data_IF_119680462086
#
_entry.id   IF_119680462086
#
_cell.length_a   1.000
_cell.length_b   1.000
_cell.length_c   1.000
_cell.angle_alpha   90.00
_cell.angle_beta   90.00
_cell.angle_gamma   90.00
#
_symmetry.space_group_name_H-M   'P 1'
#
loop_
_entity.id
_entity.type
_entity.pdbx_description
1 polymer ?
#
# COMPACT_ATOMS: atom_id res chain seq x y z
N UNK A 1 -9.59 58.41 -2.62
CA UNK A 1 -9.81 57.44 -1.70
C UNK A 1 -10.98 56.37 -2.74
N UNK A 2 -10.86 55.32 -3.55
CA UNK A 2 -11.57 54.58 -4.14
C UNK A 2 -12.98 54.29 -2.71
N UNK A 3 -14.18 54.33 -3.85
CA UNK A 3 -15.30 54.46 -2.99
C UNK A 3 -15.56 52.37 -2.45
N UNK A 4 -15.40 52.39 -1.02
CA UNK A 4 -15.63 50.79 -0.74
C UNK A 4 -16.70 49.94 -1.52
N UNK A 5 -17.58 51.05 -2.05
CA UNK A 5 -18.53 49.58 -3.43
C UNK A 5 -17.63 48.64 -4.27
N UNK A 6 -17.10 49.70 -5.10
CA UNK A 6 -15.67 48.80 -6.06
C UNK A 6 -15.25 48.09 -5.23
N UNK A 7 -14.73 48.19 -4.34
CA UNK A 7 -14.03 46.45 -3.67
C UNK A 7 -14.96 45.76 -3.46
N UNK A 8 -15.91 45.76 -3.00
CA UNK A 8 -17.12 45.06 -2.94
C UNK A 8 -17.71 44.39 -4.07
N UNK A 9 -17.36 44.74 -5.19
CA UNK A 9 -18.00 44.19 -6.37
C UNK A 9 -16.90 43.68 -7.31
N UNK A 10 -15.41 43.85 -7.23
CA UNK A 10 -14.67 43.64 -7.74
C UNK A 10 -14.32 42.14 -6.71
N UNK A 11 -14.61 42.26 -5.87
CA UNK A 11 -14.47 40.90 -4.55
C UNK A 11 -15.50 39.24 -5.12
N UNK A 12 -17.00 39.78 -5.35
CA UNK A 12 -17.88 39.59 -5.83
C UNK A 12 -17.77 38.76 -7.21
N UNK A 13 -17.60 39.78 -8.27
CA UNK A 13 -16.77 39.04 -9.33
C UNK A 13 -15.41 38.22 -9.59
N UNK A 14 -14.84 38.25 -8.79
CA UNK A 14 -13.56 37.21 -8.29
C UNK A 14 -14.03 36.45 -7.63
N UNK A 15 -15.27 35.81 -6.75
CA UNK A 15 -15.87 35.28 -6.06
C UNK A 15 -16.48 34.33 -7.73
N UNK A 16 -17.50 34.54 -8.31
CA UNK A 16 -18.05 34.09 -9.38
C UNK A 16 -17.48 33.46 -10.72
N UNK A 17 -16.06 34.16 -10.93
CA UNK A 17 -14.82 33.97 -11.79
C UNK A 17 -14.36 32.18 -11.38
N UNK A 18 -14.03 32.44 -9.81
CA UNK A 18 -13.41 31.11 -9.41
C UNK A 18 -14.76 30.08 -9.51
N UNK A 19 -15.50 30.04 -9.05
CA UNK A 19 -16.78 29.36 -9.15
C UNK A 19 -17.27 28.62 -10.67
N UNK A 20 -17.07 29.54 -11.87
CA UNK A 20 -17.11 28.71 -12.72
C UNK A 20 -15.69 28.40 -13.77
N UNK A 21 -14.95 29.10 -12.93
CA UNK A 21 -13.77 28.29 -13.24
C UNK A 21 -13.59 26.75 -12.92
N UNK A 22 -13.81 26.88 -11.55
CA UNK A 22 -13.81 25.47 -11.05
C UNK A 22 -15.05 24.47 -11.45
N UNK A 23 -16.03 24.69 -11.51
CA UNK A 23 -17.03 23.97 -12.84
C UNK A 23 -16.92 23.96 -14.54
N UNK A 24 -15.84 24.06 -15.33
CA UNK A 24 -15.58 23.73 -16.08
C UNK A 24 -14.07 23.08 -16.17
N UNK A 25 -13.45 23.22 -15.09
CA UNK A 25 -12.13 22.58 -15.03
C UNK A 25 -11.94 21.70 -13.74
N UNK A 26 -12.82 21.21 -12.54
CA UNK A 26 -13.13 20.32 -12.06
C UNK A 26 -13.22 19.17 -12.70
N UNK A 27 -14.77 18.89 -12.95
CA UNK A 27 -15.19 18.01 -13.84
C UNK A 27 -14.65 17.07 -14.75
N UNK A 28 -13.49 18.08 -15.59
CA UNK A 28 -12.87 17.14 -16.37
C UNK A 28 -11.83 16.12 -15.61
N UNK A 29 -11.05 16.46 -14.56
CA UNK A 29 -9.95 16.25 -14.56
C UNK A 29 -9.96 15.42 -12.95
N UNK A 30 -11.24 15.08 -11.75
CA UNK A 30 -11.71 14.51 -10.67
C UNK A 30 -12.40 13.75 -10.95
N UNK A 31 -12.48 12.32 -10.30
CA UNK A 31 -13.66 11.48 -10.38
C UNK A 31 -15.06 12.76 -10.13
N UNK A 32 -16.61 11.70 -10.68
CA UNK A 32 -17.77 12.48 -10.29
C UNK A 32 -17.91 12.81 -8.63
N UNK A 33 -17.43 11.60 -8.06
CA UNK A 33 -17.41 11.99 -6.54
C UNK A 33 -16.93 13.17 -5.87
N UNK A 34 -15.34 12.95 -6.27
CA UNK A 34 -14.46 14.19 -5.54
C UNK A 34 -14.86 15.67 -6.62
N UNK A 35 -15.21 15.13 -7.77
CA UNK A 35 -15.63 16.67 -8.19
C UNK A 35 -16.57 17.50 -7.37
N UNK A 36 -17.76 16.35 -7.08
CA UNK A 36 -19.11 17.43 -6.35
C UNK A 36 -18.63 17.52 -5.11
N UNK A 37 -17.69 16.95 -4.12
CA UNK A 37 -17.32 17.63 -2.97
C UNK A 37 -16.28 18.70 -3.01
N UNK A 38 -15.71 19.02 -3.92
CA UNK A 38 -14.80 19.79 -4.73
C UNK A 38 -15.87 21.38 -5.04
N UNK A 39 -16.13 21.20 -5.76
CA UNK A 39 -17.73 22.09 -6.17
C UNK A 39 -18.24 22.63 -5.32
N UNK A 40 -18.53 21.54 -4.24
CA UNK A 40 -19.51 22.11 -3.06
C UNK A 40 -18.74 22.85 -1.86
N UNK A 41 -17.30 22.41 -2.00
CA UNK A 41 -16.42 23.25 -1.25
C UNK A 41 -16.46 24.93 -1.35
N UNK A 42 -15.85 25.21 -2.89
CA UNK A 42 -16.02 25.84 -3.46
C UNK A 42 -16.98 27.06 -3.61
N UNK A 43 -17.83 26.30 -3.69
CA UNK A 43 -18.87 27.00 -3.57
C UNK A 43 -19.73 28.26 -2.37
N UNK A 44 -19.52 27.27 -1.09
CA UNK A 44 -19.44 27.61 0.01
C UNK A 44 -18.32 28.32 0.15
N UNK A 45 -17.41 28.28 0.18
CA UNK A 45 -15.84 29.26 0.71
C UNK A 45 -14.98 29.03 -0.32
N UNK A 46 -15.29 29.52 -1.78
CA UNK A 46 -14.07 29.85 -2.97
C UNK A 46 -13.07 30.22 -2.62
N UNK A 47 -12.51 31.16 -1.94
CA UNK A 47 -11.39 31.66 -1.27
C UNK A 47 -10.42 30.91 -0.53
N UNK A 48 -11.04 29.39 0.08
CA UNK A 48 -10.62 28.51 0.74
C UNK A 48 -10.46 27.84 0.09
N UNK A 49 -11.77 27.05 -0.65
CA UNK A 49 -11.91 25.60 -1.30
C UNK A 49 -10.93 25.85 -2.35
N UNK A 50 -10.55 26.86 -3.38
CA UNK A 50 -9.77 27.07 -4.16
C UNK A 50 -8.24 26.50 -3.74
N UNK A 51 -7.50 27.10 -3.36
CA UNK A 51 -6.64 26.71 -2.69
C UNK A 51 -6.10 25.41 -2.20
N UNK A 52 -7.43 25.26 -1.33
CA UNK A 52 -7.16 23.32 -0.73
C UNK A 52 -7.58 22.76 -2.43
N UNK A 53 -8.46 23.09 -3.01
CA UNK A 53 -8.67 22.08 -4.95
C UNK A 53 -6.73 21.93 -5.25
N UNK A 54 -6.50 22.85 -5.47
CA UNK A 54 -5.14 23.30 -6.03
C UNK A 54 -4.02 22.44 -5.57
N UNK A 55 -3.93 22.84 -3.72
CA UNK A 55 -2.94 21.74 -3.24
C UNK A 55 -3.52 20.07 -3.06
N UNK A 56 -4.45 19.77 -3.26
CA UNK A 56 -5.05 18.18 -2.68
C UNK A 56 -6.13 17.83 -3.76
N UNK A 57 -6.89 18.29 -4.90
CA UNK A 57 -7.69 18.07 -5.35
C UNK A 57 -7.55 16.97 -6.75
N UNK A 58 -6.54 17.23 -7.35
CA UNK A 58 -6.53 16.51 -8.72
C UNK A 58 -5.12 15.54 -7.99
N UNK A 59 -4.96 14.32 -8.30
CA UNK A 59 -3.21 13.52 -7.53
C UNK A 59 -2.39 13.65 -9.32
N UNK A 60 -1.88 14.66 -8.87
CA UNK A 60 -0.39 15.21 -10.20
C UNK A 60 0.85 14.69 -9.48
N UNK A 61 1.45 13.41 -10.89
CA UNK A 61 2.84 13.61 -10.73
C UNK A 61 3.69 14.28 -11.69
N UNK A 62 4.79 14.75 -11.69
CA UNK A 62 5.57 15.86 -12.36
C UNK A 62 5.97 15.03 -13.93
N UNK A 63 5.82 15.95 -14.74
CA UNK A 63 6.32 14.79 -16.39
C UNK A 63 7.30 14.43 -16.34
N UNK A 64 8.68 14.95 -15.48
CA UNK A 64 9.86 14.12 -15.34
C UNK A 64 9.62 12.60 -14.71
N UNK A 65 8.44 12.31 -13.69
CA UNK A 65 8.49 11.56 -12.79
C UNK A 65 7.73 10.09 -13.74
N UNK A 66 6.66 10.84 -14.42
CA UNK A 66 5.72 10.32 -15.56
C UNK A 66 6.42 9.22 -16.39
N UNK A 67 7.92 9.71 -17.20
CA UNK A 67 8.20 9.62 -18.48
C UNK A 67 9.55 8.66 -17.28
N UNK A 68 9.93 8.75 -16.37
CA UNK A 68 10.84 8.08 -15.44
C UNK A 68 10.08 6.82 -15.14
N UNK A 69 8.92 7.04 -14.26
CA UNK A 69 8.07 5.76 -14.62
C UNK A 69 7.77 4.63 -15.75
N UNK A 70 7.67 5.55 -16.93
CA UNK A 70 7.14 4.67 -17.95
C UNK A 70 8.52 4.17 -18.37
N UNK A 71 10.03 4.48 -18.49
CA UNK A 71 11.28 3.87 -18.84
C UNK A 71 11.34 2.76 -17.68
N UNK A 72 11.28 3.18 -16.27
CA UNK A 72 11.85 2.06 -14.90
C UNK A 72 10.48 0.89 -15.89
N UNK A 73 9.30 0.91 -16.12
CA UNK A 73 8.64 0.23 -16.68
C UNK A 73 9.13 -0.55 -17.58
N UNK A 74 9.63 0.19 -18.81
CA UNK A 74 10.39 -1.06 -19.92
C UNK A 74 11.24 -1.98 -19.34
N UNK A 75 12.37 -1.01 -18.17
CA UNK A 75 13.37 -1.56 -17.81
C UNK A 75 13.06 -3.01 -16.90
N UNK A 76 11.43 -3.07 -16.37
CA UNK A 76 11.09 -4.23 -15.48
C UNK A 76 11.17 -5.42 -16.71
N UNK A 77 10.01 -5.16 -18.02
CA UNK A 77 9.96 -6.27 -18.73
C UNK A 77 11.26 -6.78 -19.38
N UNK A 78 12.40 -5.70 -19.91
CA UNK A 78 13.42 -5.66 -19.96
C UNK A 78 14.64 -6.90 -19.02
N UNK A 79 14.58 -6.61 -18.13
CA UNK A 79 15.44 -7.21 -16.65
C UNK A 79 14.53 -8.55 -16.63
N UNK A 80 13.48 -9.25 -17.16
CA UNK A 80 12.62 -9.97 -16.88
C UNK A 80 12.83 -11.46 -17.96
N UNK A 81 13.52 -11.00 -18.57
CA UNK A 81 14.00 -11.66 -20.14
C UNK A 81 14.80 -12.91 -19.68
N UNK A 82 15.51 -13.00 -18.91
CA UNK A 82 16.48 -14.08 -18.58
C UNK A 82 15.65 -15.10 -17.44
N UNK A 83 13.96 -14.99 -17.05
CA UNK A 83 13.07 -15.21 -15.67
C UNK A 83 12.30 -15.94 -16.63
N UNK A 84 12.37 -16.03 -18.06
CA UNK A 84 11.00 -16.60 -19.38
C UNK A 84 11.13 -17.58 -19.28
N UNK A 85 11.95 -18.43 -18.99
CA UNK A 85 12.17 -20.29 -18.64
C UNK A 85 11.67 -20.48 -17.56
N UNK A 86 11.01 -19.76 -16.55
CA UNK A 86 11.00 -19.96 -14.80
C UNK A 86 9.00 -19.50 -15.30
N UNK A 87 8.72 -18.81 -16.13
CA UNK A 87 7.34 -18.33 -16.22
C UNK A 87 6.38 -19.47 -16.13
N UNK A 88 5.54 -19.14 -14.97
CA UNK A 88 4.04 -20.09 -14.37
C UNK A 88 3.10 -19.70 -15.61
N UNK A 89 2.50 -20.66 -16.25
CA UNK A 89 1.65 -20.90 -16.41
C UNK A 89 0.13 -21.19 -15.79
N UNK A 90 -0.94 -20.47 -15.39
CA UNK A 90 -1.83 -21.06 -14.73
C UNK A 90 -2.51 -22.09 -15.32
N UNK A 91 -3.08 -23.03 -14.72
CA UNK A 91 -4.00 -24.01 -15.29
C UNK A 91 -5.06 -23.41 -16.40
N UNK A 92 -5.78 -23.74 -17.25
CA UNK A 92 -7.08 -23.26 -17.29
C UNK A 92 -7.84 -23.68 -17.07
N UNK A 93 -8.85 -22.45 -16.99
CA UNK A 93 -10.48 -23.12 -16.53
C UNK A 93 -9.80 -22.23 -15.27
N UNK A 94 -8.99 -22.36 -14.59
CA UNK A 94 -9.01 -21.47 -13.15
C UNK A 94 -9.20 -20.33 -12.27
N UNK A 95 -9.27 -19.55 -11.71
CA UNK A 95 -9.41 -17.99 -11.12
C UNK A 95 -8.01 -17.45 -11.16
N UNK A 96 -6.90 -18.10 -10.97
CA UNK A 96 -5.87 -17.72 -11.55
C UNK A 96 -5.66 -17.63 -12.91
N UNK A 97 -6.07 -18.27 -13.78
CA UNK A 97 -5.90 -17.83 -15.28
C UNK A 97 -6.00 -16.62 -15.76
N UNK A 98 -7.65 -16.34 -15.40
CA UNK A 98 -7.88 -15.14 -14.94
C UNK A 98 -7.47 -13.83 -14.59
N UNK A 99 -6.82 -14.06 -13.74
CA UNK A 99 -6.41 -13.18 -12.63
C UNK A 99 -4.73 -12.88 -12.79
N UNK A 100 -4.47 -13.24 -13.09
CA UNK A 100 -2.37 -13.62 -13.79
C UNK A 100 -2.86 -12.78 -14.87
N UNK A 101 -3.17 -12.62 -15.95
CA UNK A 101 -3.13 -11.38 -17.37
C UNK A 101 -3.62 -9.74 -17.04
N UNK A 102 -4.55 -9.50 -15.72
CA UNK A 102 -4.71 -8.39 -15.13
C UNK A 102 -3.18 -8.09 -14.81
N UNK A 103 -3.22 -9.07 -13.72
CA UNK A 103 -1.99 -8.37 -12.80
C UNK A 103 -0.36 -8.15 -13.65
N UNK A 104 -0.43 -8.77 -15.07
CA UNK A 104 0.59 -8.54 -15.44
C UNK A 104 1.07 -7.56 -16.15
N UNK A 105 -0.50 -7.48 -16.93
CA UNK A 105 -0.40 -6.09 -17.71
C UNK A 105 -0.76 -4.79 -17.02
N UNK A 106 -0.52 -4.62 -15.52
CA UNK A 106 -0.84 -3.41 -14.88
C UNK A 106 0.31 -3.71 -14.30
N UNK A 107 0.75 -4.58 -13.57
CA UNK A 107 2.11 -4.45 -13.00
C UNK A 107 3.28 -4.75 -13.69
N UNK A 108 3.41 -4.97 -14.89
CA UNK A 108 4.61 -5.05 -16.01
C UNK A 108 5.30 -6.70 -15.22
N UNK A 109 4.91 -7.11 -13.89
CA UNK A 109 5.51 -8.39 -13.45
C UNK A 109 5.25 -10.07 -13.73
N UNK A 110 5.50 -10.70 -14.71
CA UNK A 110 5.48 -12.42 -14.88
C UNK A 110 5.17 -13.03 -13.70
N UNK A 111 3.96 -13.69 -13.94
CA UNK A 111 4.65 -15.26 -12.59
C UNK A 111 5.64 -15.73 -12.72
N UNK A 112 6.17 -16.19 -12.05
CA UNK A 112 7.34 -17.15 -11.94
C UNK A 112 7.27 -18.47 -10.84
N UNK A 113 7.42 -19.70 -11.51
CA UNK A 113 7.94 -20.81 -10.42
C UNK A 113 9.56 -20.64 -9.71
N UNK A 114 9.62 -21.84 -8.91
CA UNK A 114 11.09 -21.73 -8.46
C UNK A 114 11.14 -21.02 -6.96
N UNK A 115 10.02 -20.23 -6.49
CA UNK A 115 9.73 -19.69 -5.35
C UNK A 115 9.77 -20.46 -3.75
N UNK A 116 10.50 -19.75 -2.88
CA UNK A 116 9.98 -20.53 -1.51
C UNK A 116 9.63 -18.95 -0.89
N UNK A 117 8.21 -19.28 0.01
CA UNK A 117 8.06 -17.99 0.82
C UNK A 117 7.76 -18.43 2.07
N UNK A 118 8.26 -17.61 3.41
CA UNK A 118 7.87 -17.85 4.82
C UNK A 118 7.13 -16.88 5.10
N UNK A 119 5.68 -17.01 5.70
CA UNK A 119 4.94 -16.31 6.51
C UNK A 119 5.50 -15.87 8.08
N UNK A 120 5.85 -14.81 8.16
CA UNK A 120 6.38 -14.20 9.40
C UNK A 120 5.37 -13.52 10.34
N UNK A 121 4.62 -14.31 10.84
CA UNK A 121 3.52 -13.22 11.93
C UNK A 121 4.16 -13.29 13.40
N UNK A 122 5.23 -13.08 13.61
CA UNK A 122 5.97 -12.94 15.07
C UNK A 122 6.54 -11.58 14.46
N UNK A 123 6.25 -10.03 15.13
CA UNK A 123 6.92 -9.12 15.34
C UNK A 123 8.31 -9.10 15.04
N UNK A 124 8.77 -9.76 16.40
CA UNK A 124 10.57 -9.83 17.09
C UNK A 124 11.12 -10.38 15.68
N UNK A 125 10.76 -12.13 15.48
CA UNK A 125 11.17 -12.57 14.45
C UNK A 125 11.49 -12.34 13.10
N UNK A 126 10.40 -11.61 12.60
CA UNK A 126 10.50 -10.69 11.35
C UNK A 126 11.33 -9.98 11.39
N UNK A 127 11.35 -9.45 12.61
CA UNK A 127 12.95 -8.08 11.96
C UNK A 127 14.35 -8.65 12.75
N UNK A 128 14.52 -9.74 13.43
CA UNK A 128 15.70 -10.52 14.06
C UNK A 128 15.65 -11.03 12.36
N UNK A 129 14.69 -11.51 11.73
CA UNK A 129 15.45 -12.64 10.65
C UNK A 129 15.99 -11.54 9.09
N UNK A 130 15.12 -10.15 9.01
CA UNK A 130 16.07 -9.10 8.30
C UNK A 130 17.23 -8.63 8.86
N UNK A 131 17.13 -8.71 9.96
CA UNK A 131 19.04 -8.55 10.47
C UNK A 131 19.71 -9.26 10.23
N UNK A 132 19.47 -10.64 10.63
CA UNK A 132 20.51 -11.76 10.62
C UNK A 132 20.86 -11.87 8.65
N UNK A 133 19.68 -11.56 7.72
CA UNK A 133 20.05 -11.33 6.63
C UNK A 133 20.93 -10.30 6.42
N UNK A 134 20.88 -8.84 6.47
CA UNK A 134 21.59 -7.94 6.63
C UNK A 134 23.54 -8.31 7.08
N UNK A 135 23.16 -8.59 8.04
CA UNK A 135 24.26 -9.80 8.68
C UNK A 135 25.44 -10.69 7.88
N UNK A 136 24.60 -11.51 7.41
CA UNK A 136 24.73 -12.47 6.42
C UNK A 136 24.79 -12.37 5.07
N UNK A 137 25.02 -10.69 4.67
CA UNK A 137 24.96 -10.37 3.23
C UNK A 137 26.57 -10.08 3.06
N UNK A 138 26.62 -10.58 1.66
CA UNK A 138 28.01 -10.02 1.13
C UNK A 138 28.42 -9.49 -0.19
N UNK A 139 27.28 -8.70 -0.75
CA UNK A 139 27.48 -8.53 -1.99
C UNK A 139 26.37 -6.90 -1.92
N UNK A 140 25.42 -6.89 -1.79
CA UNK A 140 24.11 -5.62 -1.45
C UNK A 140 22.84 -5.89 -0.56
N UNK A 141 22.85 -5.23 0.28
CA UNK A 141 21.47 -4.70 0.93
C UNK A 141 20.55 -3.21 0.16
N UNK A 142 19.44 -3.84 0.39
CA UNK A 142 18.61 -2.63 -0.44
C UNK A 142 17.33 -2.49 0.37
N UNK A 143 17.10 -1.37 0.98
CA UNK A 143 16.17 -1.27 2.10
C UNK A 143 15.11 -0.25 1.72
N UNK A 144 13.90 -0.92 1.11
CA UNK A 144 12.87 0.47 1.09
C UNK A 144 11.03 0.47 1.88
N UNK A 145 11.47 1.63 2.83
CA UNK A 145 10.33 1.48 3.70
C UNK A 145 9.61 2.91 4.26
N UNK A 146 8.14 2.68 4.28
CA UNK A 146 7.61 3.52 4.85
C UNK A 146 7.92 4.22 5.96
N UNK A 147 8.04 3.69 7.48
CA UNK A 147 7.92 4.21 8.77
C UNK A 147 9.52 3.10 8.73
N UNK A 148 10.48 4.32 9.71
CA UNK A 148 11.80 4.11 10.03
C UNK A 148 11.99 5.30 10.83
N UNK A 149 11.80 4.69 12.60
CA UNK A 149 11.75 5.23 13.80
C UNK A 149 13.07 5.94 14.45
N UNK A 150 13.12 6.31 15.54
CA UNK A 150 14.34 6.62 15.93
C UNK A 150 14.37 6.12 17.40
N UNK A 151 14.36 4.90 17.61
CA UNK A 151 14.16 3.93 18.34
C UNK A 151 14.85 2.75 18.54
N UNK A 152 14.83 1.47 19.26
CA UNK A 152 15.76 0.08 19.52
C UNK A 152 15.90 -0.38 18.15
N UNK A 153 14.63 -0.64 17.17
CA UNK A 153 14.78 -1.49 15.97
C UNK A 153 15.19 -0.90 14.82
N UNK A 154 15.09 0.65 14.91
CA UNK A 154 16.01 2.21 14.13
C UNK A 154 17.43 1.56 14.76
N UNK A 155 17.74 1.75 15.77
CA UNK A 155 19.57 1.27 16.03
C UNK A 155 20.08 0.16 15.19
N UNK A 156 19.15 -0.64 15.98
CA UNK A 156 19.83 -1.97 15.32
C UNK A 156 19.51 -2.67 13.86
N UNK A 157 18.90 -2.02 12.91
CA UNK A 157 19.11 -2.02 11.57
C UNK A 157 20.13 -1.51 11.29
N UNK A 158 20.29 0.04 11.61
CA UNK A 158 21.69 1.04 11.20
C UNK A 158 22.72 0.29 11.82
N UNK A 159 22.76 -0.57 13.07
CA UNK A 159 24.08 -1.26 13.39
C UNK A 159 24.26 -2.32 12.30
N UNK A 160 23.15 -3.03 11.62
CA UNK A 160 23.77 -4.11 10.84
C UNK A 160 23.90 -3.75 9.86
N UNK A 161 23.31 -2.95 9.16
CA UNK A 161 24.01 -1.94 8.07
C UNK A 161 25.58 -1.12 7.85
N UNK A 162 26.00 -0.92 8.95
CA UNK A 162 26.97 -0.48 9.49
C UNK A 162 28.19 -1.72 9.24
N UNK A 163 28.00 -2.45 10.04
CA UNK A 163 28.07 -3.71 9.63
C UNK A 163 28.33 -4.47 8.82
N UNK A 164 27.37 -4.43 7.59
CA UNK A 164 27.87 -4.59 6.39
C UNK A 164 28.46 -3.75 5.63
N UNK A 165 28.02 -2.93 5.95
CA UNK A 165 29.22 -1.84 5.09
C UNK A 165 30.39 -1.66 5.06
N UNK A 166 30.86 -2.05 6.39
CA UNK A 166 32.06 -2.49 7.17
C UNK A 166 32.82 -3.70 6.19
N UNK A 167 32.04 -4.41 5.95
CA UNK A 167 32.10 -5.80 5.40
C UNK A 167 32.56 -5.41 3.87
N UNK A 168 32.40 -3.85 3.31
CA UNK A 168 32.09 -3.89 1.84
C UNK A 168 30.84 -4.22 0.91
N UNK A 169 29.87 -4.57 1.90
CA UNK A 169 28.52 -4.58 1.33
C UNK A 169 28.01 -3.51 1.09
N UNK A 170 27.38 -3.06 -0.03
CA UNK A 170 26.94 -2.04 -0.95
C UNK A 170 25.32 -2.42 -0.41
N UNK A 171 25.38 -1.02 0.82
CA UNK A 171 23.90 -0.75 1.48
C UNK A 171 23.60 0.41 1.17
N UNK A 172 22.02 0.53 0.22
CA UNK A 172 21.48 1.29 -0.34
C UNK A 172 19.67 1.53 0.53
N UNK A 173 19.57 2.82 0.79
CA UNK A 173 18.41 2.67 1.74
C UNK A 173 17.09 3.95 1.39
N UNK A 174 16.22 3.72 1.03
CA UNK A 174 15.00 4.81 0.54
C UNK A 174 14.27 4.67 1.53
N UNK A 175 13.94 6.04 2.09
CA UNK A 175 12.93 6.36 2.89
C UNK A 175 11.99 7.03 2.43
N UNK A 176 10.45 6.88 2.67
CA UNK A 176 9.50 7.84 2.99
C UNK A 176 9.72 9.10 3.78
N UNK A 177 9.97 10.03 2.92
CA UNK A 177 10.50 11.37 3.34
C UNK A 177 9.76 12.06 4.89
N UNK A 178 8.39 11.87 4.32
CA UNK A 178 7.09 12.49 5.56
C UNK A 178 7.06 11.05 6.79
N UNK A 179 6.57 10.11 6.48
CA UNK A 179 6.85 8.67 7.35
C UNK A 179 7.76 8.52 8.20
N UNK A 180 9.01 8.38 7.48
CA UNK A 180 10.51 7.96 8.28
C UNK A 180 11.01 9.42 8.66
N UNK A 181 10.65 10.49 8.97
CA UNK A 181 11.11 12.04 8.81
C UNK A 181 12.27 11.33 10.51
N UNK A 182 11.40 10.88 11.18
CA UNK A 182 12.05 10.20 12.34
C UNK A 182 13.46 9.65 12.39
N UNK A 183 13.19 8.66 11.67
CA UNK A 183 14.30 7.86 11.03
C UNK A 183 15.46 8.63 10.31
N UNK A 184 15.15 9.40 9.28
CA UNK A 184 15.87 10.47 8.56
C UNK A 184 16.73 11.63 9.35
N UNK A 185 16.00 12.15 10.23
CA UNK A 185 16.52 13.07 11.26
C UNK A 185 17.64 12.88 11.96
N UNK A 186 17.33 11.38 12.33
CA UNK A 186 18.61 10.43 13.39
C UNK A 186 19.76 9.66 12.31
N UNK A 187 19.24 9.49 11.40
CA UNK A 187 20.38 8.26 10.92
C UNK A 187 21.15 8.80 10.08
N UNK A 188 20.54 9.50 9.32
CA UNK A 188 20.45 9.66 7.61
C UNK A 188 22.34 10.11 7.55
N UNK A 189 22.60 11.04 8.15
CA UNK A 189 23.90 11.92 8.51
C UNK A 189 25.02 10.90 8.75
N UNK A 190 24.89 9.97 10.00
CA UNK A 190 25.30 8.86 10.34
C UNK A 190 25.75 7.67 9.32
N UNK A 191 24.96 7.42 8.80
CA UNK A 191 24.35 6.30 7.71
C UNK A 191 25.32 6.79 5.92
N UNK A 192 25.11 7.95 5.90
CA UNK A 192 25.88 8.72 4.72
C UNK A 192 26.87 8.69 4.97
N UNK A 193 27.59 9.45 6.22
CA UNK A 193 29.33 8.71 6.48
C UNK A 193 29.80 7.91 6.54
N UNK A 194 29.37 7.08 7.16
CA UNK A 194 29.50 5.33 7.09
C UNK A 194 29.37 4.57 5.49
N UNK A 195 29.62 5.61 4.47
CA UNK A 195 29.14 4.96 3.23
C UNK A 195 27.92 4.44 2.56
N UNK A 196 26.70 4.27 3.21
CA UNK A 196 25.62 3.93 3.21
C UNK A 196 24.78 4.99 2.47
N UNK A 197 24.24 4.50 1.34
CA UNK A 197 24.08 5.19 0.19
C UNK A 197 22.24 5.65 1.06
N UNK A 198 21.95 6.89 1.23
CA UNK A 198 20.61 7.17 1.85
C UNK A 198 19.29 8.19 1.40
N UNK A 199 18.14 7.94 0.52
CA UNK A 199 17.58 8.43 0.01
C UNK A 199 16.23 8.81 0.60
N UNK A 200 15.72 10.06 0.64
CA UNK A 200 14.36 10.66 0.74
C UNK A 200 13.81 10.63 -0.22
N UNK A 201 12.17 9.48 -0.25
CA UNK A 201 11.54 9.53 -1.27
C UNK A 201 10.13 10.16 -1.38
N UNK A 202 10.15 10.67 -2.38
CA UNK A 202 8.87 11.68 -1.71
C UNK A 202 9.05 12.87 -1.91
N UNK A 203 9.93 14.22 -1.30
CA UNK A 203 10.11 14.48 -0.01
C UNK A 203 9.08 15.68 -0.60
N UNK A 204 8.49 16.19 -1.17
CA UNK A 204 7.35 17.55 -0.93
C UNK A 204 8.03 18.46 -0.79
N UNK A 205 7.72 19.75 -0.92
CA UNK A 205 7.84 21.08 0.14
C UNK A 205 7.77 22.02 -1.56
N UNK A 206 8.95 23.00 -1.41
CA UNK A 206 9.43 23.38 -2.42
C UNK A 206 9.82 23.01 -3.37
N UNK A 207 10.18 21.48 -3.49
CA UNK A 207 10.48 20.80 -4.37
C UNK A 207 9.52 19.53 -4.87
N UNK A 208 8.33 20.05 -5.16
CA UNK A 208 6.53 19.73 -5.43
C UNK A 208 6.88 19.48 -6.98
N UNK A 209 7.12 20.74 -7.29
CA UNK A 209 7.17 20.46 -9.22
C UNK A 209 8.56 19.87 -9.92
N UNK A 210 9.28 19.47 -9.24
CA UNK A 210 10.25 18.00 -9.40
C UNK A 210 9.55 16.64 -8.98
N UNK A 211 8.80 16.69 -7.77
CA UNK A 211 8.08 15.54 -7.50
C UNK A 211 6.40 15.26 -8.01
N UNK A 212 5.58 15.56 -6.96
CA UNK A 212 4.17 15.39 -7.12
C UNK A 212 3.28 15.97 -6.26
N UNK A 213 2.00 15.70 -5.70
CA UNK A 213 1.09 16.93 -5.04
C UNK A 213 2.29 15.69 -3.77
N UNK A 214 1.50 16.82 -2.33
CA UNK A 214 2.61 16.81 -1.16
C UNK A 214 2.16 15.84 -0.52
N UNK A 215 1.29 14.86 -0.50
CA UNK A 215 0.53 14.04 0.23
C UNK A 215 0.52 12.52 -0.17
N UNK A 216 1.40 12.46 -1.80
CA UNK A 216 1.67 11.00 -2.30
C UNK A 216 3.07 10.27 -1.32
N UNK A 217 2.59 9.00 -1.00
CA UNK A 217 3.78 8.64 -0.08
C UNK A 217 4.46 7.35 -0.78
N UNK A 218 5.26 6.89 -0.44
CA UNK A 218 5.98 5.94 -0.85
C UNK A 218 5.51 4.36 0.52
N UNK A 219 4.68 3.56 -0.03
CA UNK A 219 4.45 2.87 1.43
C UNK A 219 4.66 1.51 1.53
N UNK A 220 5.02 1.16 0.23
CA UNK A 220 5.97 -0.41 0.22
C UNK A 220 7.11 -0.34 1.64
N UNK A 221 7.02 -1.65 1.70
CA UNK A 221 8.33 -2.21 2.84
C UNK A 221 8.73 -3.60 2.31
N UNK A 222 9.76 -3.12 1.52
CA UNK A 222 10.96 -4.03 0.73
C UNK A 222 12.29 -4.18 1.42
N UNK A 223 12.80 -5.20 1.76
CA UNK A 223 13.90 -5.63 1.38
C UNK A 223 14.94 -6.79 0.63
N UNK A 224 15.58 -6.09 0.21
CA UNK A 224 16.66 -7.33 -0.64
C UNK A 224 17.84 -7.56 -0.13
N UNK A 225 18.69 -8.44 -0.20
CA UNK A 225 19.69 -8.90 0.27
C UNK A 225 20.45 -9.90 -0.95
N UNK A 226 21.58 -9.40 -1.06
CA UNK A 226 21.99 -10.23 -2.61
C UNK A 226 21.42 -10.53 -3.27
N UNK A 227 20.24 -10.41 -3.53
CA UNK A 227 19.22 -10.84 -4.42
C UNK A 227 18.86 -12.44 -4.02
N UNK A 228 19.06 -12.94 -2.90
CA UNK A 228 18.85 -14.02 -2.42
C UNK A 228 18.11 -14.46 -1.93
N UNK A 229 17.90 -13.35 -0.50
CA UNK A 229 16.17 -13.27 0.25
C UNK A 229 15.78 -11.65 -0.02
N UNK A 230 14.50 -11.63 -0.11
CA UNK A 230 13.70 -10.98 -0.05
C UNK A 230 12.85 -10.89 0.87
N UNK A 231 12.00 -9.52 1.27
CA UNK A 231 10.90 -9.46 2.66
C UNK A 231 10.37 -8.08 1.76
N UNK A 232 9.03 -8.68 1.85
CA UNK A 232 7.99 -7.68 1.75
C UNK A 232 6.59 -7.94 2.41
N UNK A 233 5.74 -7.19 3.19
CA UNK A 233 4.79 -6.91 3.73
C UNK A 233 4.44 -5.64 4.19
N UNK A 234 3.81 -6.06 5.65
CA UNK A 234 3.18 -4.76 6.43
C UNK A 234 4.13 -4.39 7.15
N UNK A 235 5.25 -5.29 7.53
CA UNK A 235 6.78 -4.66 8.62
C UNK A 235 7.15 -3.24 8.43
N UNK A 236 6.95 -1.96 9.25
CA UNK A 236 7.52 -0.81 9.38
C UNK A 236 9.05 -1.22 10.81
N UNK A 237 10.10 -0.48 10.44
CA UNK A 237 11.10 -0.07 10.82
C UNK A 237 11.24 0.52 12.13
N UNK A 238 10.32 -0.15 12.75
CA UNK A 238 9.90 0.45 14.49
C UNK A 238 9.67 -0.65 16.30
N UNK A 239 9.79 -0.28 16.88
CA UNK A 239 9.23 -1.08 18.33
C UNK A 239 8.01 -1.74 17.93
N UNK A 240 7.28 -2.86 17.99
CA UNK A 240 5.97 -3.06 18.27
C UNK A 240 5.05 -2.11 19.19
N UNK A 241 5.61 -1.79 20.47
CA UNK A 241 5.12 -0.65 21.24
C UNK A 241 4.58 0.94 20.35
N UNK A 242 5.01 1.19 18.98
CA UNK A 242 4.78 2.28 18.99
C UNK A 242 3.22 2.95 18.87
N UNK A 243 2.67 2.42 18.94
CA UNK A 243 1.20 2.78 18.99
C UNK A 243 0.66 2.55 20.91
N UNK A 244 0.20 3.52 21.17
CA UNK A 244 0.01 3.29 22.92
C UNK A 244 -0.93 2.15 22.78
N UNK A 245 -0.25 1.64 23.93
CA UNK A 245 -1.50 0.64 24.58
C UNK A 245 -1.67 -0.69 23.61
N UNK A 246 -0.96 -0.88 21.96
CA UNK A 246 -1.69 -1.60 21.19
C UNK A 246 -0.57 -1.81 20.61
N UNK A 247 0.56 -2.86 21.39
CA UNK A 247 1.57 -3.45 19.83
C UNK A 247 1.12 -3.49 18.99
N UNK A 248 1.58 -3.72 17.96
CA UNK A 248 1.52 -3.74 16.06
C UNK A 248 1.62 -5.19 16.07
N UNK A 249 0.90 -5.86 15.45
CA UNK A 249 0.63 -7.36 14.92
C UNK A 249 0.31 -7.27 13.19
N UNK A 250 1.66 -7.62 12.72
CA UNK A 250 2.17 -7.38 11.17
C UNK A 250 2.19 -8.77 10.67
N UNK A 251 2.16 -8.84 9.33
CA UNK A 251 2.91 -10.54 8.12
C UNK A 251 4.00 -9.70 7.61
N UNK A 252 4.70 -10.63 7.30
CA UNK A 252 5.30 -10.30 6.44
C UNK A 252 5.80 -11.71 5.91
N UNK A 253 6.35 -11.56 4.41
CA UNK A 253 6.61 -12.13 3.90
C UNK A 253 8.13 -12.50 3.58
N UNK A 254 8.83 -13.63 3.67
CA UNK A 254 10.06 -14.05 3.48
C UNK A 254 10.34 -14.52 2.49
N UNK A 255 11.26 -14.21 1.31
CA UNK A 255 10.87 -15.03 0.15
C UNK A 255 12.23 -15.39 -0.55
N UNK A 256 12.76 -16.46 -1.12
CA UNK A 256 13.85 -16.78 -1.96
C UNK A 256 13.39 -17.33 -3.25
N UNK A 257 13.91 -17.31 -3.95
CA UNK A 257 14.00 -17.59 -5.85
C UNK A 257 13.89 -16.01 -6.89
N UNK A 258 13.11 -16.54 -8.05
CA UNK A 258 13.30 -15.37 -8.88
C UNK A 258 12.26 -14.29 -8.26
N UNK A 259 11.48 -14.36 -7.36
CA UNK A 259 10.40 -13.35 -6.89
C UNK A 259 11.52 -11.83 -6.32
N UNK A 260 12.65 -12.52 -5.65
CA UNK A 260 13.40 -11.37 -5.30
C UNK A 260 13.71 -10.46 -6.45
N UNK A 261 14.31 -10.95 -7.73
CA UNK A 261 15.09 -10.72 -8.63
C UNK A 261 13.70 -9.68 -8.75
N UNK A 262 12.92 -9.51 -8.93
CA UNK A 262 11.33 -9.18 -9.27
C UNK A 262 11.22 -7.84 -8.42
N UNK A 263 11.47 -8.51 -6.56
CA UNK A 263 11.56 -7.02 -5.84
C UNK A 263 12.83 -6.51 -5.95
N UNK A 264 13.88 -6.85 -6.18
CA UNK A 264 14.91 -5.60 -6.78
C UNK A 264 14.50 -5.26 -7.92
N UNK A 265 13.89 -5.40 -8.97
CA UNK A 265 13.45 -4.71 -9.92
C UNK A 265 12.47 -3.47 -9.55
N UNK A 266 11.69 -3.51 -8.73
CA UNK A 266 10.87 -2.66 -7.74
C UNK A 266 11.36 -1.90 -7.18
N UNK A 267 12.18 -1.99 -6.74
CA UNK A 267 13.32 -1.14 -5.45
C UNK A 267 13.77 -0.20 -6.75
N UNK A 268 14.76 -0.76 -7.99
CA UNK A 268 15.49 -0.36 -8.91
C UNK A 268 14.79 0.88 -9.30
N UNK A 269 13.56 0.85 -9.81
CA UNK A 269 12.40 1.17 -10.06
C UNK A 269 12.44 2.85 -9.70
N UNK A 270 12.15 2.55 -8.30
CA UNK A 270 11.77 3.23 -7.37
C UNK A 270 13.39 4.34 -7.33
N UNK A 271 14.84 3.78 -6.80
CA UNK A 271 15.47 4.00 -7.34
C UNK A 271 15.96 5.09 -8.17
N UNK A 272 15.78 4.97 -9.57
CA UNK A 272 15.71 5.14 -10.80
C UNK A 272 14.52 6.29 -10.96
N UNK A 273 13.46 6.33 -10.41
CA UNK A 273 12.61 7.45 -10.50
C UNK A 273 12.86 8.62 -9.56
N UNK A 274 13.52 8.83 -8.44
CA UNK A 274 14.27 9.60 -7.91
C UNK A 274 15.75 10.34 -8.37
N UNK A 275 16.56 9.32 -8.49
CA UNK A 275 17.72 9.49 -9.22
C UNK A 275 18.55 10.06 -10.21
N UNK A 276 17.18 9.33 -11.27
CA UNK A 276 17.69 8.66 -12.51
C UNK A 276 18.90 8.03 -12.94
N UNK A 277 19.42 7.31 -11.59
CA UNK A 277 20.58 6.44 -12.27
C UNK A 277 19.53 5.10 -11.94
N UNK A 278 20.31 4.48 -13.16
CA UNK A 278 19.50 2.77 -13.68
C UNK A 278 20.60 2.35 -12.39
N UNK A 279 20.15 1.04 -11.81
CA UNK A 279 20.86 -0.14 -10.92
C UNK A 279 20.40 -1.22 -12.25
N UNK A 280 21.76 -2.20 -11.75
CA UNK A 280 21.73 -3.08 -12.71
C UNK A 280 21.06 -4.43 -11.77
N UNK A 281 19.89 -5.31 -11.74
CA UNK A 281 19.13 -5.68 -11.22
C UNK A 281 20.07 -7.43 -11.84
N UNK A 282 20.67 -8.36 -10.94
CA UNK A 282 21.21 -9.69 -10.83
C UNK A 282 20.07 -10.52 -11.43
N UNK A 283 20.35 -11.67 -12.38
CA UNK A 283 19.50 -12.82 -12.65
C UNK A 283 19.37 -13.99 -12.06
N UNK A 284 20.50 -13.54 -10.78
CA UNK A 284 21.38 -14.91 -10.41
C UNK A 284 20.26 -15.51 -8.72
N UNK A 285 18.75 -14.92 -9.07
CA UNK A 285 18.62 -15.38 -7.86
C UNK A 285 18.33 -17.08 -7.65
N UNK A 286 18.51 -18.30 -6.64
CA UNK A 286 18.27 -19.40 -7.00
C UNK A 286 17.13 -19.96 -7.11
N UNK A 287 16.86 -20.68 -7.34
CA UNK A 287 15.44 -21.49 -7.98
C UNK A 287 15.03 -22.43 -6.76
N UNK A 288 14.15 -22.11 -6.02
CA UNK A 288 13.85 -22.74 -5.15
C UNK A 288 12.88 -24.59 -5.10
N UNK A 289 13.05 -25.64 -4.53
CA UNK A 289 12.53 -26.52 -5.30
C UNK A 289 11.05 -26.54 -4.28
N UNK A 290 10.99 -25.61 -3.58
CA UNK A 290 9.59 -25.42 -2.84
C UNK A 290 8.50 -25.08 -3.96
N UNK A 291 8.94 -24.10 -5.24
CA UNK A 291 8.32 -23.99 -6.29
C UNK A 291 6.96 -23.56 -6.50
N UNK A 292 7.34 -22.65 -5.16
CA UNK A 292 5.65 -21.32 -5.36
C UNK A 292 5.35 -21.10 -6.24
N UNK A 293 4.36 -20.80 -6.88
CA UNK A 293 4.03 -19.68 -8.28
C UNK A 293 4.02 -18.49 -7.61
N UNK A 294 4.43 -17.38 -8.02
CA UNK A 294 4.56 -16.09 -7.67
C UNK A 294 4.71 -14.85 -7.70
N UNK A 295 3.38 -13.93 -8.23
CA UNK A 295 3.35 -12.36 -8.81
C UNK A 295 3.73 -11.45 -8.26
N UNK A 296 4.84 -10.24 -8.39
CA UNK A 296 4.12 -9.01 -7.74
C UNK A 296 3.53 -7.91 -8.37
N UNK A 297 2.64 -7.45 -8.03
CA UNK A 297 1.51 -6.29 -8.12
C UNK A 297 2.26 -4.84 -7.03
N UNK A 298 2.99 -4.59 -7.90
CA UNK A 298 3.14 -3.26 -7.64
C UNK A 298 1.77 -1.84 -8.14
N UNK A 299 2.02 -1.19 -7.16
CA UNK A 299 0.65 -0.32 -7.42
C UNK A 299 0.96 1.58 -7.20
N UNK A 300 0.62 2.74 -7.63
CA UNK A 300 0.25 3.77 -7.48
C UNK A 300 0.19 4.58 -8.23
N UNK A 301 0.35 5.80 -7.82
CA UNK A 301 0.01 6.94 -8.86
C UNK A 301 1.06 6.97 -9.90
N UNK A 302 2.12 6.60 -10.16
CA UNK A 302 2.70 6.35 -11.65
C UNK A 302 2.06 5.84 -12.03
N UNK A 303 1.31 4.66 -11.96
CA UNK A 303 1.16 3.45 -12.78
C UNK A 303 -0.33 3.98 -13.86
N UNK A 304 -1.06 3.41 -15.18
CA UNK A 304 -1.85 4.13 -15.49
C UNK A 304 -3.80 3.60 -15.05
N UNK A 305 -3.27 2.54 -14.19
CA UNK A 305 -4.57 2.70 -13.42
C UNK A 305 -4.06 2.14 -12.40
N UNK A 306 -5.19 1.75 -11.31
CA UNK A 306 -5.54 1.46 -10.29
C UNK A 306 -5.45 0.01 -9.73
N UNK A 307 -4.23 -0.37 -10.14
CA UNK A 307 -3.37 -1.98 -10.37
C UNK A 307 -3.82 -2.37 -9.30
N UNK A 308 -3.63 -2.45 -7.64
CA UNK A 308 -4.29 -2.65 -6.72
C UNK A 308 -6.05 -3.38 -6.55
N UNK A 309 -6.69 -1.74 -6.47
CA UNK A 309 -7.75 -2.06 -7.07
C UNK A 309 -8.25 -2.74 -7.31
N UNK A 310 -8.29 -2.83 -8.90
CA UNK A 310 -8.74 -3.85 -10.02
C UNK A 310 -8.16 -4.97 -9.47
N UNK A 311 -7.05 -5.65 -9.18
CA UNK A 311 -6.57 -7.11 -8.90
C UNK A 311 -7.06 -7.48 -7.75
N UNK A 312 -7.58 -6.56 -6.63
CA UNK A 312 -8.28 -7.20 -5.30
C UNK A 312 -10.02 -7.01 -5.88
N UNK A 313 -10.54 -6.20 -6.59
CA UNK A 313 -11.93 -7.06 -7.40
C UNK A 313 -12.43 -7.41 -8.15
N UNK A 314 -10.95 -8.03 -8.75
CA UNK A 314 -11.30 -9.82 -9.98
C UNK A 314 -11.01 -10.43 -8.53
N UNK A 315 -10.22 -10.80 -7.66
CA UNK A 315 -9.99 -11.40 -6.95
C UNK A 315 -11.26 -12.15 -6.18
N UNK A 316 -11.84 -10.90 -5.75
CA UNK A 316 -13.46 -10.87 -5.02
C UNK A 316 -14.12 -11.64 -6.21
N UNK A 317 -14.41 -10.75 -7.25
CA UNK A 317 -15.30 -11.64 -8.52
C UNK A 317 -15.10 -12.84 -9.05
N UNK A 318 -13.70 -13.20 -8.74
CA UNK A 318 -13.77 -14.83 -9.04
C UNK A 318 -13.86 -15.81 -7.99
N UNK A 319 -13.78 -15.65 -6.49
CA UNK A 319 -14.20 -16.00 -5.15
C UNK A 319 -15.21 -17.19 -5.39
N UNK A 320 -15.32 -18.44 -5.44
CA UNK A 320 -15.95 -19.50 -5.66
C UNK A 320 -16.32 -20.00 -4.65
N UNK A 321 -15.77 -19.71 -3.32
CA UNK A 321 -16.24 -20.37 -2.10
C UNK A 321 -15.98 -19.79 -1.09
N UNK A 322 -14.78 -19.08 -0.56
CA UNK A 322 -14.14 -17.78 0.59
C UNK A 322 -13.40 -16.97 0.43
N UNK A 323 -13.32 -15.61 0.84
CA UNK A 323 -12.86 -14.32 0.46
C UNK A 323 -12.27 -14.22 1.84
N UNK A 324 -11.01 -14.00 2.71
CA UNK A 324 -10.74 -13.19 3.72
C UNK A 324 -9.73 -12.11 3.29
N UNK A 325 -10.37 -10.84 4.02
CA UNK A 325 -9.65 -9.70 3.87
C UNK A 325 -8.98 -9.26 5.25
N UNK A 326 -7.99 -8.74 5.44
CA UNK A 326 -6.97 -8.01 6.82
C UNK A 326 -6.51 -6.96 6.29
N UNK A 327 -7.05 -5.90 7.33
CA UNK A 327 -6.37 -4.79 6.93
C UNK A 327 -7.09 -3.80 8.10
N UNK A 328 -5.95 -2.78 8.27
CA UNK A 328 -5.96 -2.08 9.53
C UNK A 328 -7.11 -0.84 9.01
N UNK A 329 -7.05 -0.38 8.01
CA UNK A 329 -7.95 1.01 7.55
C UNK A 329 -8.82 -0.16 6.39
N UNK A 330 -10.08 -0.04 6.86
CA UNK A 330 -11.22 -0.38 5.47
C UNK A 330 -11.91 0.97 5.25
N UNK A 331 -12.02 1.70 4.22
CA UNK A 331 -12.50 2.82 3.85
C UNK A 331 -12.76 2.60 2.19
N UNK A 332 -13.19 1.48 1.91
CA UNK A 332 -13.79 1.02 0.38
C UNK A 332 -14.21 1.91 -0.42
N UNK A 333 -14.02 2.10 -1.78
CA UNK A 333 -14.44 2.96 -2.69
C UNK A 333 -16.25 1.94 -3.20
N UNK A 334 -16.92 2.32 -4.21
CA UNK A 334 -17.99 1.71 -4.26
C UNK A 334 -17.84 0.47 -5.46
N UNK A 335 -16.44 0.56 -6.20
CA UNK A 335 -16.07 -0.69 -6.61
C UNK A 335 -15.46 -1.88 -6.06
N UNK A 336 -15.10 -1.79 -4.66
CA UNK A 336 -14.88 -2.45 -3.53
C UNK A 336 -16.08 -3.16 -2.82
N UNK A 337 -17.07 -1.71 -2.74
CA UNK A 337 -18.05 -2.54 -1.75
C UNK A 337 -19.18 -2.91 -2.57
N UNK A 338 -19.08 -2.61 -3.55
CA UNK A 338 -19.97 -3.62 -4.68
C UNK A 338 -19.69 -5.03 -4.81
N UNK A 339 -18.50 -5.09 -4.90
CA UNK A 339 -17.81 -6.77 -5.13
C UNK A 339 -17.62 -7.46 -4.25
N UNK A 340 -17.49 -6.96 -3.06
CA UNK A 340 -17.65 -7.30 -1.70
C UNK A 340 -19.44 -8.14 -1.76
N UNK A 341 -20.02 -7.19 -1.87
CA UNK A 341 -21.52 -7.42 -1.87
C UNK A 341 -21.98 -8.37 -2.27
N UNK A 342 -21.53 -8.41 -3.62
CA UNK A 342 -22.06 -9.45 -4.99
C UNK A 342 -21.35 -10.54 -4.70
N UNK A 343 -20.34 -10.83 -4.15
CA UNK A 343 -19.52 -12.20 -3.53
C UNK A 343 -20.99 -12.75 -2.15
N UNK A 344 -20.95 -11.70 -1.54
CA UNK A 344 -21.59 -12.39 -0.28
C UNK A 344 -23.24 -12.68 -0.69
N UNK A 345 -24.16 -11.77 -1.47
CA UNK A 345 -24.81 -12.53 -1.97
C UNK A 345 -25.33 -13.26 -2.76
N UNK A 346 -23.61 -13.74 -3.54
CA UNK A 346 -23.38 -14.58 -4.67
C UNK A 346 -23.32 -16.06 -3.63
N UNK A 347 -23.07 -15.78 -2.24
CA UNK A 347 -23.04 -17.49 -1.38
C UNK A 347 -21.49 -17.56 -1.34
N UNK A 348 -20.66 -16.70 -1.21
CA UNK A 348 -19.14 -16.93 -0.99
C UNK A 348 -19.21 -16.02 0.31
N UNK A 349 -18.03 -16.78 1.21
CA UNK A 349 -18.31 -16.52 2.71
C UNK A 349 -17.03 -15.29 2.43
N UNK A 350 -18.17 -13.86 3.05
CA UNK A 350 -16.67 -12.90 2.76
C UNK A 350 -16.11 -12.70 4.13
N UNK A 351 -15.24 -13.21 5.25
CA UNK A 351 -14.81 -12.26 5.87
C UNK A 351 -13.74 -11.17 5.72
N UNK A 352 -14.23 -10.13 6.72
CA UNK A 352 -13.40 -8.66 6.91
C UNK A 352 -12.72 -9.22 8.44
N UNK A 353 -11.90 -8.90 8.15
CA UNK A 353 -10.85 -8.60 9.96
C UNK A 353 -10.14 -7.63 9.98
N UNK A 354 -11.00 -7.09 10.81
CA UNK A 354 -9.77 -5.20 11.19
C UNK A 354 -9.64 -5.57 12.81
N UNK A 355 -8.21 -4.48 12.58
CA UNK A 355 -8.14 -3.90 14.39
C UNK A 355 -9.35 -3.43 15.19
N UNK A 356 -9.41 -3.82 16.25
CA UNK A 356 -10.60 -3.08 17.21
C UNK A 356 -10.23 -1.84 17.35
N UNK A 357 -8.60 -1.27 18.04
CA UNK A 357 -8.06 -0.34 18.13
C UNK A 357 -7.49 0.10 16.90
N UNK A 358 -7.87 1.51 16.83
CA UNK A 358 -6.97 1.93 15.36
C UNK A 358 -6.59 3.43 16.06
N UNK A 359 -5.25 3.84 15.19
CA UNK A 359 -4.53 5.17 15.64
C UNK A 359 -5.09 6.10 15.02
N UNK A 360 -6.05 6.14 14.08
CA UNK A 360 -6.74 7.34 13.01
C UNK A 360 -8.17 6.84 13.54
N UNK A 361 -8.42 8.04 14.70
CA UNK A 361 -9.61 8.34 15.01
C UNK A 361 -11.20 8.45 13.29
N UNK A 362 -10.42 9.43 12.66
CA UNK A 362 -11.81 9.53 11.69
C UNK A 362 -11.65 8.40 10.86
N UNK A 363 -10.77 8.02 10.35
CA UNK A 363 -10.87 6.35 9.50
C UNK A 363 -11.94 5.53 10.36
N UNK A 364 -11.44 5.28 11.67
CA UNK A 364 -12.10 4.18 12.47
C UNK A 364 -13.50 4.83 12.48
N UNK A 365 -13.93 5.99 12.18
CA UNK A 365 -15.38 6.67 12.09
C UNK A 365 -15.65 6.19 10.86
N UNK A 366 -15.11 6.59 9.69
CA UNK A 366 -15.10 6.24 8.06
C UNK A 366 -15.50 5.19 7.79
N UNK A 367 -15.11 4.15 8.29
CA UNK A 367 -14.78 2.72 8.19
C UNK A 367 -16.39 1.96 9.11
N UNK A 368 -16.67 2.07 10.21
CA UNK A 368 -17.71 2.47 10.98
C UNK A 368 -18.94 2.53 9.99
N UNK A 369 -18.84 3.49 9.27
CA UNK A 369 -20.54 3.76 8.08
C UNK A 369 -20.53 3.01 7.59
N UNK A 370 -19.74 1.87 6.98
CA UNK A 370 -20.03 0.87 6.16
C UNK A 370 -20.47 -0.45 6.49
N UNK A 371 -20.26 -0.78 7.75
CA UNK A 371 -20.47 -1.82 8.67
C UNK A 371 -21.76 -2.63 8.54
N UNK A 372 -22.78 -1.07 8.52
CA UNK A 372 -24.33 -1.65 8.78
C UNK A 372 -25.04 -2.64 7.45
N UNK A 373 -24.11 -1.98 6.05
CA UNK A 373 -24.99 -2.01 4.48
C UNK A 373 -23.80 -3.39 4.69
N UNK A 374 -22.40 -4.09 4.48
CA UNK A 374 -21.93 -5.23 4.35
C UNK A 374 -22.33 -6.29 5.60
N UNK A 375 -22.86 -5.69 6.74
CA UNK A 375 -23.63 -7.09 7.69
C UNK A 375 -24.75 -7.27 7.39
N UNK A 376 -25.28 -6.50 6.66
CA UNK A 376 -26.90 -6.92 5.71
C UNK A 376 -26.63 -7.59 4.58
N UNK A 377 -25.69 -7.53 3.82
CA UNK A 377 -24.98 -8.41 2.52
C UNK A 377 -25.01 -9.71 2.79
N UNK A 378 -24.20 -9.85 4.33
CA UNK A 378 -23.41 -11.90 4.69
C UNK A 378 -22.28 -11.36 4.52
N UNK A 379 -21.77 -10.20 4.94
CA UNK A 379 -20.26 -9.88 4.78
C UNK A 379 -20.03 -10.50 6.61
N UNK A 380 -19.01 -11.07 6.93
CA UNK A 380 -18.97 -11.40 8.35
C UNK A 380 -17.80 -10.49 8.53
N UNK A 381 -18.17 -9.20 9.84
CA UNK A 381 -16.80 -8.75 10.35
C UNK A 381 -16.35 -9.36 11.69
N UNK A 382 -15.09 -8.78 11.49
CA UNK A 382 -14.56 -9.41 13.59
C UNK A 382 -13.41 -8.35 13.48
N UNK A 383 -13.66 -7.96 14.54
CA UNK A 383 -12.52 -6.97 15.27
C UNK A 383 -11.82 -7.83 16.25
N UNK A 384 -10.49 -7.74 15.75
CA UNK A 384 -8.79 -8.45 16.69
C UNK A 384 -9.05 -7.38 17.53
N UNK A 385 -8.57 -7.85 18.61
CA UNK A 385 -8.59 -7.13 19.90
C UNK A 385 -7.00 -7.16 21.01
N UNK A 386 -6.10 -7.84 20.59
CA UNK A 386 -5.22 -7.86 21.90
C UNK A 386 -4.38 -6.85 20.88
N UNK A 387 -4.01 -6.74 19.88
CA UNK A 387 -2.77 -6.19 18.90
C UNK A 387 -2.97 -5.21 18.11
N UNK A 388 -2.46 -3.99 17.85
CA UNK A 388 -3.63 -3.18 16.70
C UNK A 388 -2.76 -4.01 15.38
N UNK A 389 -3.97 -4.78 14.77
CA UNK A 389 -3.96 -5.78 13.61
C UNK A 389 -3.53 -4.34 12.60
N UNK A 390 -2.23 -4.68 12.32
CA UNK A 390 -1.38 -3.65 10.70
C UNK A 390 -1.07 -4.74 9.98
N UNK A 391 -1.54 -5.89 9.82
CA UNK A 391 -1.19 -6.97 8.66
C UNK A 391 -2.20 -6.55 7.61
N UNK A 392 -1.76 -7.06 6.29
CA UNK A 392 -2.65 -6.79 5.09
C UNK A 392 -2.40 -7.93 4.18
N UNK A 393 -3.06 -8.62 4.16
CA UNK A 393 -2.99 -9.64 3.19
C UNK A 393 -4.99 -9.77 2.70
N UNK A 394 -5.04 -10.78 1.80
CA UNK A 394 -5.87 -11.33 1.50
C UNK A 394 -5.83 -12.88 0.85
N UNK A 395 -7.14 -13.99 1.34
CA UNK A 395 -7.06 -15.29 0.83
C UNK A 395 -8.52 -15.64 -0.21
N UNK A 396 -8.37 -15.76 -0.90
CA UNK A 396 -9.35 -16.32 -1.63
C UNK A 396 -9.20 -17.71 -2.08
N UNK A 397 -10.13 -18.30 -1.83
CA UNK A 397 -10.45 -19.59 -2.02
C UNK A 397 -9.58 -20.27 -0.96
N UNK A 398 -8.93 -21.84 -2.41
CA UNK A 398 -7.47 -22.45 -1.74
C UNK A 398 -6.35 -21.86 -2.55
N UNK A 399 -6.85 -20.61 -3.60
CA UNK A 399 -6.11 -21.01 -4.59
C UNK A 399 -5.08 -19.81 -4.83
N UNK A 400 -5.54 -18.68 -4.18
CA UNK A 400 -4.44 -17.39 -4.26
C UNK A 400 -4.35 -16.68 -3.10
N UNK A 401 -3.03 -16.30 -2.32
CA UNK A 401 -2.92 -15.26 -1.46
C UNK A 401 -2.02 -14.27 -1.93
N UNK A 402 -3.17 -12.92 -1.31
CA UNK A 402 -1.93 -11.81 -1.42
C UNK A 402 -1.12 -11.39 -0.16
N UNK A 403 -0.11 -10.97 -0.13
CA UNK A 403 0.45 -10.10 0.92
C UNK A 403 1.28 -9.03 0.77
N UNK A 404 1.45 -8.24 1.48
CA UNK A 404 1.53 -6.65 1.04
C UNK A 404 1.83 -5.28 1.98
N UNK A 405 1.61 -4.39 1.31
CA UNK A 405 1.67 -3.27 1.90
C UNK A 405 0.65 -2.21 1.64
N UNK A 406 -0.54 -3.02 0.78
CA UNK A 406 -2.00 -2.59 0.58
C UNK A 406 -2.59 -2.28 1.36
N UNK A 407 -3.87 -1.28 1.92
CA UNK A 407 -4.76 -1.07 2.22
C UNK A 407 -6.00 -1.42 1.61
N UNK A 408 -6.97 -1.79 2.01
CA UNK A 408 -8.50 -1.43 1.71
C UNK A 408 -8.96 -0.04 1.81
N UNK A 409 -8.26 1.07 1.50
CA UNK A 409 -8.73 2.68 1.65
C UNK A 409 -8.79 3.43 0.02
N UNK A 410 -9.50 3.81 0.09
CA UNK A 410 -9.39 4.90 -1.20
C UNK A 410 -7.58 5.19 -1.70
N UNK A 411 -7.18 6.00 -0.40
CA UNK A 411 -6.08 6.97 -0.36
C UNK A 411 -4.65 5.66 -0.89
N UNK A 412 -4.47 4.40 -0.34
CA UNK A 412 -3.99 3.30 -0.93
C UNK A 412 -4.17 2.40 -2.41
N UNK A 413 -5.02 3.18 -2.74
CA UNK A 413 -5.50 2.78 -4.28
C UNK A 413 -5.37 3.69 -5.23
N UNK A 414 -5.21 4.96 -4.35
CA UNK A 414 -5.48 6.33 -5.45
C UNK A 414 -3.86 6.96 -5.58
N UNK A 415 -3.10 6.90 -4.16
CA UNK A 415 -2.36 8.15 -3.72
C UNK A 415 -1.19 7.14 -3.37
N UNK A 416 -1.08 6.45 -2.65
CA UNK A 416 0.27 5.71 -2.25
C UNK A 416 0.97 4.38 -3.27
N UNK A 417 2.12 4.37 -3.28
CA UNK A 417 2.97 4.06 -4.25
C UNK A 417 2.95 2.65 -2.72
N UNK A 418 2.15 1.29 -3.13
CA UNK A 418 2.27 0.07 -2.23
C UNK A 418 2.64 -1.01 -3.62
N UNK A 419 2.51 -1.84 -2.98
CA UNK A 419 3.45 -3.56 -3.35
C UNK A 419 2.54 -4.51 -2.66
N UNK A 420 1.99 -5.62 -3.36
CA UNK A 420 1.35 -6.56 -3.54
C UNK A 420 2.08 -7.79 -3.90
N UNK A 421 2.18 -9.07 -3.40
CA UNK A 421 3.19 -10.27 -3.64
C UNK A 421 1.88 -11.35 -3.86
N UNK A 422 1.23 -11.53 -4.72
CA UNK A 422 0.52 -12.98 -4.77
C UNK A 422 1.26 -14.32 -5.12
N UNK A 423 0.49 -15.36 -4.54
CA UNK A 423 1.28 -16.32 -4.29
C UNK A 423 -0.13 -18.04 -5.01
N UNK A 424 0.17 -18.28 -5.90
CA UNK A 424 -0.69 -19.49 -6.24
C UNK A 424 -0.28 -20.58 -5.89
N UNK A 425 -0.35 -21.30 -4.45
CA UNK A 425 -0.04 -22.55 -4.05
C UNK A 425 -0.90 -22.62 -2.84
N UNK A 426 -1.70 -23.70 -2.66
CA UNK A 426 -2.59 -24.42 -1.69
C UNK A 426 -2.05 -24.30 -0.46
N UNK A 427 -0.21 -24.62 -0.09
CA UNK A 427 -0.30 -24.78 1.22
C UNK A 427 0.14 -23.76 1.73
N UNK A 428 0.43 -22.33 0.84
CA UNK A 428 0.71 -20.93 1.53
C UNK A 428 -1.04 -20.72 1.97
N UNK A 429 -1.83 -20.82 0.97
CA UNK A 429 -3.11 -19.95 1.33
C UNK A 429 -3.44 -20.70 2.18
N UNK A 430 -3.23 -22.18 3.02
CA UNK A 430 -3.43 -22.84 4.28
C UNK A 430 -2.66 -22.53 5.18
N UNK A 431 -1.37 -22.30 5.17
CA UNK A 431 -0.83 -21.22 6.48
C UNK A 431 -1.08 -19.80 6.75
N UNK A 432 -1.36 -19.23 5.19
CA UNK A 432 -1.91 -18.02 5.79
C UNK A 432 -3.27 -18.43 6.31
N UNK A 433 -4.62 -18.92 6.16
CA UNK A 433 -5.78 -19.32 6.59
C UNK A 433 -5.37 -19.92 8.51
N UNK A 434 -4.50 -20.33 8.63
CA UNK A 434 -4.36 -20.86 10.22
C UNK A 434 -3.91 -19.31 10.64
N UNK A 435 -3.12 -18.46 10.02
CA UNK A 435 -3.11 -17.24 10.59
C UNK A 435 -4.26 -16.30 11.06
N UNK A 436 -4.98 -16.50 9.66
CA UNK A 436 -6.28 -15.51 9.91
C UNK A 436 -7.53 -16.61 10.92
N UNK A 437 -7.21 -17.35 11.29
CA UNK A 437 -8.13 -18.38 12.32
C UNK A 437 -7.57 -17.47 13.62
N UNK A 438 -5.90 -17.79 14.08
CA UNK A 438 -5.57 -17.47 15.18
C UNK A 438 -6.46 -15.83 15.30
N UNK A 439 -6.51 -14.85 14.42
CA UNK A 439 -6.89 -13.59 14.66
C UNK A 439 -8.20 -13.89 14.74
N UNK A 440 -9.06 -14.67 14.30
CA UNK A 440 -10.18 -14.73 14.58
C UNK A 440 -10.81 -15.10 15.78
N UNK A 441 -9.97 -16.07 16.51
CA UNK A 441 -10.21 -17.37 17.84
C UNK A 441 -9.88 -15.55 19.04
N UNK A 442 -9.09 -14.11 18.40
CA UNK A 442 -8.61 -13.73 19.58
C UNK A 442 -9.90 -12.17 18.80
N UNK A 443 -11.32 -12.37 17.79
CA UNK A 443 -11.65 -11.57 17.56
C UNK A 443 -12.93 -10.98 18.45
N UNK A 444 -13.72 -10.54 17.97
CA UNK A 444 -15.07 -9.85 18.65
C UNK A 444 -15.87 -9.82 17.42
N UNK A 445 -16.54 -10.86 17.33
CA UNK A 445 -17.44 -10.86 16.04
C UNK A 445 -18.56 -9.32 16.05
N UNK A 446 -19.04 -8.60 14.97
CA UNK A 446 -19.77 -8.09 14.91
C UNK A 446 -21.28 -8.25 14.09
N UNK A 447 -22.26 -8.25 14.94
CA UNK A 447 -23.70 -8.87 15.25
C UNK A 447 -24.57 -7.54 14.29
N UNK A 448 -25.61 -7.64 12.99
CA UNK A 448 -25.89 -6.76 12.26
C UNK A 448 -27.06 -5.97 13.77
N UNK A 449 -27.83 -6.71 14.40
CA UNK A 449 -28.75 -6.53 15.48
C UNK A 449 -27.72 -5.74 16.39
N UNK A 450 -26.70 -5.84 16.85
CA UNK A 450 -26.21 -5.46 18.14
C UNK A 450 -25.34 -3.83 17.60
N UNK A 451 -25.28 -3.81 15.83
CA UNK A 451 -24.61 -3.02 15.52
C UNK A 451 -25.94 -1.65 15.37
N UNK A 452 -26.90 -2.23 15.29
CA UNK A 452 -28.16 -1.40 15.05
C UNK A 452 -28.89 -0.53 16.30
N UNK A 453 -28.47 -1.30 17.23
CA UNK A 453 -28.47 -0.52 18.79
C UNK A 453 -27.56 0.80 18.94
N UNK A 454 -26.90 1.51 18.48
CA UNK A 454 -26.12 2.30 18.18
C UNK A 454 -26.93 3.44 18.59
N UNK A 455 -26.53 4.44 19.23
CA UNK A 455 -26.92 6.03 19.47
C UNK A 455 -26.72 6.22 17.88
N UNK A 456 -27.99 7.63 17.32
CA UNK A 456 -28.16 7.79 16.35
C UNK A 456 -27.24 8.85 16.01
N UNK A 457 -26.71 9.64 16.84
CA UNK A 457 -25.03 10.86 17.03
C UNK A 457 -24.04 9.92 16.63
N UNK A 458 -23.90 8.54 16.93
CA UNK A 458 -22.36 7.93 17.03
C UNK A 458 -22.80 7.90 15.01
N UNK A 459 -23.88 7.45 14.42
CA UNK A 459 -23.46 7.39 13.02
C UNK A 459 -24.34 8.37 12.41
N UNK A 460 -24.12 9.64 12.68
CA UNK A 460 -24.38 10.83 12.06
C UNK A 460 -22.67 11.36 12.06
N UNK A 461 -21.66 10.91 13.33
CA UNK A 461 -20.42 11.48 13.30
C UNK A 461 -19.71 10.35 11.84
N UNK A 462 -20.14 9.11 12.00
CA UNK A 462 -19.89 8.34 11.09
C UNK A 462 -20.04 8.41 9.45
N UNK A 463 -21.12 9.02 9.28
CA UNK A 463 -21.67 9.77 8.00
C UNK A 463 -20.61 10.92 7.65
N UNK A 464 -20.38 12.04 8.75
CA UNK A 464 -19.89 12.90 8.48
C UNK A 464 -18.18 12.65 8.09
N UNK A 465 -17.31 11.65 8.46
CA UNK A 465 -16.29 11.05 9.04
C UNK A 465 -15.85 10.53 6.93
N UNK A 466 -17.27 9.71 7.23
CA UNK A 466 -17.20 9.27 5.10
C UNK A 466 -17.04 10.34 4.02
N UNK A 467 -17.94 11.29 4.73
CA UNK A 467 -17.52 12.15 3.73
C UNK A 467 -15.97 13.38 3.88
N UNK A 468 -15.38 13.06 4.56
CA UNK A 468 -13.72 13.12 4.36
C UNK A 468 -13.36 13.02 3.53
N UNK A 469 -13.39 11.65 3.43
CA UNK A 469 -12.43 10.92 2.28
C UNK A 469 -13.63 11.02 0.75
N UNK A 470 -14.24 11.51 0.54
CA UNK A 470 -15.49 12.31 -0.70
C UNK A 470 -14.42 12.83 -1.20
N UNK A 471 -13.40 13.85 -0.37
CA UNK A 471 -12.52 14.73 -0.81
C UNK A 471 -11.52 14.80 -1.22
N UNK A 472 -10.91 12.53 -0.78
CA UNK A 472 -9.56 12.19 -1.99
C UNK A 472 -9.73 11.87 -3.11
#
# INVERSE_FOLDING_TARGET
>A
MLPDWVSGTWLLALDWVIRLAALLWIPARTTPGAARSWLLLIGFVPVVGLPLYLLFGHPWLSRLRVERQATASQVIREQQLPLHALRWQPPTDTSSAEVVPLIERQGDFMPTLGNAVDLLDDYAHSLQALIAAIDAAEKRVHLLYYLMFDDAVGDAVVAALERAQARGVRCRVLLDAVGAKRGLRRYRKRLLAGGIEVLAVLPGGLRWRRSGRMDLRNHRKIAVIDNQVGFVGSQNLAEAGFIHDAPNRELVARVRGPVVNHLEAVFASDWFTETGQRLDVWPDAPVCEANIATQLLPSGPAYPFENARDAINAVIHLARRKVVLVTPYFVPDEALLSALRIAAVSGVEVQLILSERNNQRLAAWAQEAYFDELLRCGVKIALYRPHFLHAKHLSMDEDIALVGSINLDIRSFALNAEIGMLCYDRGLVQRLRQIEQDYLANARPLELEQWRRRPAWRRSREGIARLADALM
#
